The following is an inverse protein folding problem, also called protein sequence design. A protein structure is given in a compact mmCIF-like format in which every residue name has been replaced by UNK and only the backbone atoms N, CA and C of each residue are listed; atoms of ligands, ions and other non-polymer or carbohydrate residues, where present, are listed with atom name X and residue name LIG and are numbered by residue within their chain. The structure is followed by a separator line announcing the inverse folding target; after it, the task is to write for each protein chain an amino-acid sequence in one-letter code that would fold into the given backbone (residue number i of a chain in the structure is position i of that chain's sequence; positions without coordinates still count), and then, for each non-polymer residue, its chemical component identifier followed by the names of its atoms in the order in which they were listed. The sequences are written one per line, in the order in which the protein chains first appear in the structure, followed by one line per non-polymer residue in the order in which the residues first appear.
data_IF_733181157327
#
_entry.id   IF_733181157327
#
_cell.length_a   1.000
_cell.length_b   1.000
_cell.length_c   1.000
_cell.angle_alpha   90.00
_cell.angle_beta   90.00
_cell.angle_gamma   90.00
#
_symmetry.space_group_name_H-M   'P 1'
#
loop_
_entity.id
_entity.type
_entity.pdbx_description
1 polymer ?
#
# COMPACT_ATOMS: atom_id res chain seq x y z
N UNK A 1 19.05 -15.78 -7.18
CA UNK A 1 19.94 -16.31 -6.10
C UNK A 1 20.08 -18.00 -6.79
N UNK A 2 20.68 -18.65 -5.58
CA UNK A 2 20.25 -20.33 -5.69
C UNK A 2 18.96 -20.97 -5.73
N UNK A 3 18.08 -20.46 -4.98
CA UNK A 3 16.90 -21.00 -4.56
C UNK A 3 16.02 -20.09 -5.18
N UNK A 4 16.03 -19.45 -6.12
CA UNK A 4 15.36 -18.92 -6.94
C UNK A 4 13.90 -18.18 -6.85
N UNK A 5 14.20 -17.63 -5.37
CA UNK A 5 13.46 -16.82 -4.06
C UNK A 5 13.48 -15.49 -4.97
N UNK A 6 14.39 -14.66 -5.19
CA UNK A 6 14.13 -13.64 -5.71
C UNK A 6 13.88 -13.04 -6.98
N UNK A 7 13.09 -12.27 -7.22
CA UNK A 7 12.83 -11.75 -9.33
C UNK A 7 13.24 -10.49 -8.94
N UNK A 8 14.37 -10.11 -10.24
CA UNK A 8 14.79 -9.20 -10.70
C UNK A 8 14.48 -8.58 -11.66
N UNK A 9 13.82 -7.21 -11.92
CA UNK A 9 13.38 -6.62 -13.24
C UNK A 9 12.83 -4.65 -13.02
N UNK A 10 12.66 -4.30 -14.03
CA UNK A 10 12.39 -2.95 -14.18
C UNK A 10 11.01 -3.00 -13.89
N UNK A 11 10.54 -1.98 -13.06
CA UNK A 11 9.12 -1.38 -12.70
C UNK A 11 8.64 -2.36 -11.75
N UNK A 12 9.15 -2.87 -10.68
CA UNK A 12 8.31 -3.55 -9.42
C UNK A 12 8.06 -2.64 -8.72
N UNK A 13 8.28 -1.39 -8.76
CA UNK A 13 7.45 -0.09 -8.22
C UNK A 13 6.84 0.16 -9.73
N UNK A 14 5.39 0.48 -9.76
CA UNK A 14 4.74 -0.36 -8.16
C UNK A 14 3.45 -1.40 -9.31
N UNK A 15 4.48 -1.74 -10.12
CA UNK A 15 3.42 -3.10 -10.74
C UNK A 15 3.42 -4.49 -9.84
N UNK A 16 4.27 -4.65 -9.09
CA UNK A 16 4.13 -5.95 -8.52
C UNK A 16 2.99 -5.78 -7.58
N UNK A 17 2.69 -4.46 -6.57
CA UNK A 17 1.67 -4.42 -5.77
C UNK A 17 0.18 -4.15 -6.46
N UNK A 18 0.48 -3.42 -7.60
CA UNK A 18 -0.61 -3.65 -8.35
C UNK A 18 -1.34 -4.96 -9.06
N UNK A 19 -0.02 -5.75 -9.69
CA UNK A 19 -0.46 -7.54 -9.27
C UNK A 19 -1.14 -8.37 -8.34
N UNK A 20 -0.38 -7.71 -7.46
CA UNK A 20 -1.19 -8.24 -5.86
C UNK A 20 -2.72 -7.74 -5.66
N UNK A 21 -2.57 -6.50 -5.89
CA UNK A 21 -4.28 -5.93 -5.02
C UNK A 21 -5.05 -6.51 -6.59
N UNK A 22 -4.56 -6.42 -7.66
CA UNK A 22 -5.57 -7.20 -8.40
C UNK A 22 -6.16 -8.73 -8.01
N UNK A 23 -4.78 -9.32 -8.18
CA UNK A 23 -4.90 -11.51 -7.78
C UNK A 23 -5.86 -11.04 -6.36
N UNK A 24 -5.40 -10.38 -5.08
CA UNK A 24 -6.11 -10.00 -4.06
C UNK A 24 -7.79 -9.89 -4.67
N UNK A 25 -7.94 -9.19 -4.81
CA UNK A 25 -9.70 -9.32 -5.59
C UNK A 25 -10.40 -9.66 -6.31
N UNK A 26 -9.65 -10.64 -7.23
CA UNK A 26 -10.31 -10.90 -7.96
C UNK A 26 -10.65 -12.80 -7.16
N UNK A 27 -9.40 -13.16 -6.03
CA UNK A 27 -9.22 -14.58 -5.58
C UNK A 27 -9.87 -14.26 -4.35
N UNK A 28 -10.68 -13.11 -3.84
CA UNK A 28 -11.76 -12.91 -2.65
C UNK A 28 -12.69 -13.01 -2.79
N UNK A 29 -13.92 -13.19 -1.27
CA UNK A 29 -15.20 -13.76 -1.30
C UNK A 29 -15.47 -12.50 -1.70
N UNK A 30 -16.71 -12.17 -1.50
CA UNK A 30 -17.92 -11.38 -2.02
C UNK A 30 -18.28 -11.26 -0.26
N UNK A 31 -18.56 -9.87 0.10
CA UNK A 31 -19.08 -9.65 1.38
C UNK A 31 -20.10 -8.51 0.92
N UNK A 32 -20.72 -8.63 2.59
CA UNK A 32 -21.53 -7.33 2.92
C UNK A 32 -20.75 -5.77 2.12
N UNK A 33 -19.89 -5.91 2.55
CA UNK A 33 -19.24 -3.99 1.56
C UNK A 33 -18.61 -4.52 0.26
N UNK A 34 -18.78 -3.22 -0.26
CA UNK A 34 -17.86 -2.68 -1.96
C UNK A 34 -16.46 -3.29 -1.71
N UNK A 35 -15.85 -3.84 -2.33
CA UNK A 35 -14.72 -3.99 -2.83
C UNK A 35 -14.06 -3.12 -3.99
N UNK A 36 -13.25 -2.57 -3.87
CA UNK A 36 -12.63 -1.65 -4.62
C UNK A 36 -11.13 -1.64 -4.83
N UNK A 37 -10.47 -2.03 -6.38
CA UNK A 37 -9.12 -1.80 -6.64
C UNK A 37 -9.21 -0.45 -7.45
N UNK A 38 -8.51 -0.06 -7.38
CA UNK A 38 -8.40 1.93 -8.23
C UNK A 38 -7.16 1.55 -8.75
N UNK A 39 -6.58 1.61 -9.70
CA UNK A 39 -5.07 1.57 -10.12
C UNK A 39 -4.91 2.95 -10.97
N UNK A 40 -4.41 3.98 -9.75
CA UNK A 40 -4.15 5.11 -10.33
C UNK A 40 -2.55 4.85 -11.38
N UNK A 41 -2.71 6.71 -12.09
CA UNK A 41 -1.61 6.51 -12.81
C UNK A 41 -0.95 7.49 -12.36
N UNK A 42 0.95 7.96 -13.01
CA UNK A 42 1.96 9.41 -12.53
C UNK A 42 2.04 9.54 -11.06
N UNK A 43 2.08 8.03 -9.93
CA UNK A 43 2.01 8.13 -8.77
C UNK A 43 3.45 9.00 -8.39
N UNK A 44 4.88 8.40 -9.22
CA UNK A 44 6.23 9.10 -9.54
C UNK A 44 6.58 10.55 -9.95
N UNK A 45 5.28 11.22 -10.31
CA UNK A 45 5.70 12.31 -11.00
C UNK A 45 4.39 13.35 -9.97
N UNK A 46 3.88 12.42 -8.61
CA UNK A 46 2.89 14.02 -8.12
C UNK A 46 1.39 13.38 -8.99
N UNK A 47 0.87 12.63 -9.11
CA UNK A 47 -0.64 12.18 -9.45
C UNK A 47 -1.29 13.57 -10.00
N UNK A 48 -1.21 14.60 -10.78
CA UNK A 48 -1.59 15.12 -10.73
C UNK A 48 -2.20 15.61 -12.13
N UNK A 49 -2.30 14.32 -12.65
CA UNK A 49 -3.07 14.03 -14.65
C UNK A 49 -4.06 13.47 -14.06
N UNK A 50 -5.10 13.80 -15.53
CA UNK A 50 -6.13 13.32 -15.36
C UNK A 50 -6.62 11.25 -14.61
N UNK A 51 -5.78 10.94 -14.86
CA UNK A 51 -5.94 9.56 -14.22
C UNK A 51 -5.08 9.53 -12.57
N UNK A 52 -4.56 10.71 -12.23
CA UNK A 52 -3.76 10.39 -10.81
C UNK A 52 -4.92 10.34 -9.53
N UNK A 53 -4.64 10.22 -9.16
CA UNK A 53 -5.12 10.05 -7.00
C UNK A 53 -4.97 11.96 -7.22
N UNK A 54 -4.70 12.73 -7.47
CA UNK A 54 -4.70 14.17 -7.06
C UNK A 54 -5.88 14.61 -8.15
N UNK A 55 -6.71 13.79 -9.41
CA UNK A 55 -7.38 14.90 -9.49
C UNK A 55 -8.88 14.05 -9.53
N UNK A 56 -9.98 14.60 -10.14
CA UNK A 56 -11.43 13.97 -9.55
C UNK A 56 -11.77 12.89 -10.26
N UNK A 57 -11.00 12.19 -10.41
CA UNK A 57 -11.12 10.67 -11.32
C UNK A 57 -11.72 10.02 -9.90
N UNK A 58 -10.98 9.73 -8.95
CA UNK A 58 -11.67 9.05 -7.72
C UNK A 58 -13.12 9.53 -7.29
N UNK A 59 -13.20 11.16 -6.92
CA UNK A 59 -14.45 11.58 -6.63
C UNK A 59 -15.82 11.34 -7.71
N UNK A 60 -15.32 11.33 -8.96
CA UNK A 60 -16.09 10.33 -9.88
C UNK A 60 -16.56 9.00 -10.29
N UNK A 61 -15.46 8.06 -9.90
CA UNK A 61 -15.78 6.53 -9.39
C UNK A 61 -16.99 6.99 -8.40
N UNK A 62 -16.59 6.87 -7.50
CA UNK A 62 -17.37 6.86 -5.95
C UNK A 62 -18.85 7.66 -6.15
N UNK A 63 -19.32 9.03 -6.77
CA UNK A 63 -19.70 9.38 -7.48
C UNK A 63 -21.05 8.64 -8.12
N UNK A 64 -20.18 7.83 -9.32
CA UNK A 64 -20.98 7.22 -9.87
C UNK A 64 -21.78 5.49 -9.14
N UNK A 65 -20.85 5.14 -8.14
CA UNK A 65 -21.19 4.36 -7.73
C UNK A 65 -22.40 4.36 -6.82
N UNK A 66 -22.50 5.95 -6.44
CA UNK A 66 -23.66 5.76 -5.76
C UNK A 66 -25.04 6.94 -6.45
N UNK A 67 -25.31 6.57 -7.73
CA UNK A 67 -26.02 6.70 -8.54
C UNK A 67 -26.05 8.37 -8.42
N UNK A 68 -24.89 8.87 -8.52
CA UNK A 68 -24.91 10.47 -8.38
C UNK A 68 -25.26 11.31 -7.20
N UNK A 69 -25.50 10.53 -6.57
CA UNK A 69 -25.61 11.01 -5.06
C UNK A 69 -24.69 11.28 -4.49
N UNK A 70 -24.29 12.76 -4.50
CA UNK A 70 -23.02 13.28 -3.88
C UNK A 70 -22.91 13.18 -2.22
N UNK A 71 -24.21 13.19 -1.38
CA UNK A 71 -24.23 13.17 0.25
C UNK A 71 -23.67 11.71 0.38
N UNK A 72 -23.84 10.81 -0.66
CA UNK A 72 -23.86 9.33 -0.76
C UNK A 72 -22.35 8.96 -0.90
N UNK A 73 -21.64 9.46 -1.90
CA UNK A 73 -20.37 9.28 -2.08
C UNK A 73 -19.25 9.55 -1.21
N UNK A 74 -19.97 11.65 -0.87
CA UNK A 74 -18.60 11.68 0.30
C UNK A 74 -18.48 10.91 1.53
N UNK A 75 -20.13 10.23 2.06
CA UNK A 75 -20.35 9.86 3.35
C UNK A 75 -19.43 8.02 2.68
N UNK A 76 -19.40 7.68 1.91
CA UNK A 76 -18.80 6.01 0.95
C UNK A 76 -17.32 6.85 1.38
N UNK A 77 -16.92 7.46 0.82
CA UNK A 77 -15.21 8.25 0.79
C UNK A 77 -14.42 7.94 2.09
N UNK A 78 -15.52 8.52 3.06
CA UNK A 78 -14.97 8.87 4.43
C UNK A 78 -14.67 7.61 5.59
N UNK A 79 -16.25 6.68 5.14
CA UNK A 79 -16.18 5.68 5.61
C UNK A 79 -15.23 4.09 5.17
N UNK A 80 -14.67 4.81 3.86
CA UNK A 80 -13.53 3.70 3.24
C UNK A 80 -12.65 3.37 4.36
N UNK A 81 -11.89 2.08 4.19
CA UNK A 81 -10.50 1.26 4.60
C UNK A 81 -9.77 1.48 3.45
N UNK A 82 -8.57 1.88 3.30
CA UNK A 82 -8.00 1.60 2.46
C UNK A 82 -6.38 1.52 2.24
N UNK A 83 -5.92 0.16 1.58
CA UNK A 83 -4.60 0.03 1.47
C UNK A 83 -4.42 0.73 0.23
N UNK A 84 -3.05 1.88 0.97
CA UNK A 84 -2.30 2.38 -0.64
C UNK A 84 -1.14 1.56 -0.96
N UNK A 85 -1.46 1.14 -1.92
CA UNK A 85 -0.58 -0.51 -2.34
C UNK A 85 0.07 0.11 -2.96
N UNK A 86 1.51 0.02 -2.56
CA UNK A 86 2.92 0.88 -3.00
C UNK A 86 4.03 -0.06 -2.07
N UNK A 87 4.71 -0.15 -3.07
CA UNK A 87 6.45 -1.13 -2.15
C UNK A 87 6.97 -0.05 -1.33
N UNK A 88 7.93 -0.79 -0.68
CA UNK A 88 8.32 -0.11 0.54
C UNK A 88 10.14 -0.39 0.22
N UNK A 89 10.97 0.39 0.98
CA UNK A 89 12.02 0.47 0.87
C UNK A 89 12.84 -0.62 1.69
N UNK A 90 13.32 -1.65 1.13
CA UNK A 90 14.34 -2.69 1.08
C UNK A 90 15.61 -2.04 2.25
N UNK A 91 15.71 -2.73 3.60
CA UNK A 91 16.96 -2.48 3.67
C UNK A 91 18.16 -2.61 2.99
N UNK A 92 19.33 -1.42 2.87
CA UNK A 92 20.37 -1.79 2.07
C UNK A 92 21.64 -1.30 3.07
N UNK A 93 22.41 -2.20 3.47
CA UNK A 93 23.28 -1.78 4.21
C UNK A 93 24.56 -0.71 3.77
N UNK A 94 23.99 -0.41 2.62
CA UNK A 94 25.25 1.02 2.12
C UNK A 94 24.45 2.11 2.13
N UNK A 95 23.33 2.22 2.32
CA UNK A 95 22.34 3.49 2.92
C UNK A 95 21.76 3.56 4.63
N UNK A 96 22.19 2.08 5.64
CA UNK A 96 22.08 1.79 6.47
C UNK A 96 21.52 3.11 6.98
N UNK A 97 22.09 4.67 7.36
CA UNK A 97 21.95 5.41 7.98
C UNK A 97 20.70 6.29 7.89
N UNK A 98 19.99 5.86 6.54
CA UNK A 98 18.74 6.51 6.25
C UNK A 98 17.10 5.84 6.55
N UNK A 99 17.81 4.39 7.20
CA UNK A 99 16.72 3.50 7.56
C UNK A 99 16.53 3.59 9.29
N UNK A 100 15.50 3.46 10.21
CA UNK A 100 15.55 3.59 10.96
C UNK A 100 15.72 2.19 11.68
N UNK A 101 16.33 2.16 12.80
CA UNK A 101 17.04 0.56 13.22
C UNK A 101 15.97 -0.48 13.48
N UNK A 102 15.04 0.49 14.56
CA UNK A 102 13.96 -0.49 14.84
C UNK A 102 12.69 -1.12 14.22
N UNK A 103 12.79 -0.09 13.00
CA UNK A 103 11.62 -0.71 11.75
C UNK A 103 11.90 -0.03 10.67
N UNK A 104 12.37 -1.11 10.07
CA UNK A 104 13.01 -1.47 8.63
C UNK A 104 12.79 -2.65 8.37
N UNK A 105 12.26 -2.61 6.89
CA UNK A 105 11.89 -3.64 6.00
C UNK A 105 12.90 -4.41 5.64
N UNK A 106 13.02 -5.96 5.40
CA UNK A 106 14.18 -6.70 4.99
C UNK A 106 13.52 -7.88 4.41
N UNK A 107 14.39 -7.51 2.84
CA UNK A 107 13.41 -8.72 1.81
C UNK A 107 13.78 -10.42 2.20
N UNK A 108 12.76 -10.73 2.22
CA UNK A 108 12.47 -12.06 2.63
C UNK A 108 11.94 -12.16 3.63
N UNK A 109 11.38 -11.16 4.36
CA UNK A 109 10.67 -11.46 5.99
C UNK A 109 9.22 -11.09 5.96
N UNK A 110 8.86 -10.53 4.62
CA UNK A 110 7.26 -10.33 4.72
C UNK A 110 6.61 -9.06 4.27
N UNK A 111 5.81 -9.00 3.80
CA UNK A 111 5.12 -8.00 3.79
C UNK A 111 5.30 -6.48 4.49
N UNK A 112 5.50 -5.48 3.86
CA UNK A 112 6.02 -4.23 4.62
C UNK A 112 4.41 -3.32 5.08
N UNK A 113 4.47 -3.24 6.45
CA UNK A 113 3.30 -2.33 6.74
C UNK A 113 3.46 -0.65 6.99
N UNK A 114 3.53 0.22 6.93
CA UNK A 114 4.22 1.55 7.07
C UNK A 114 3.22 2.37 7.34
N UNK A 115 3.12 2.55 8.44
CA UNK A 115 2.14 3.19 9.35
C UNK A 115 2.28 4.81 9.69
N UNK A 116 3.65 5.56 8.90
CA UNK A 116 3.96 6.20 9.03
C UNK A 116 4.83 6.98 7.90
N UNK A 117 5.08 7.74 7.11
CA UNK A 117 6.13 7.77 5.92
C UNK A 117 6.82 9.78 6.01
N UNK A 118 6.96 9.64 7.43
CA UNK A 118 7.64 11.24 7.60
C UNK A 118 6.88 12.14 7.94
N UNK A 119 7.94 13.40 7.72
CA UNK A 119 6.66 14.74 7.83
C UNK A 119 6.16 15.75 6.68
N UNK A 120 6.90 14.92 5.50
CA UNK A 120 7.23 15.82 4.55
C UNK A 120 5.89 14.38 3.49
N UNK A 121 5.00 15.50 2.99
CA UNK A 121 3.84 14.45 2.21
C UNK A 121 3.74 12.84 2.65
N UNK A 122 3.66 12.34 4.32
CA UNK A 122 3.40 11.37 4.38
C UNK A 122 2.21 11.03 5.00
N UNK A 123 1.73 9.93 5.21
CA UNK A 123 0.52 9.68 5.77
C UNK A 123 0.59 9.39 7.30
N UNK A 124 0.05 9.62 8.59
CA UNK A 124 0.47 9.33 9.88
C UNK A 124 -1.14 7.94 10.04
N UNK A 125 -0.87 6.91 9.78
CA UNK A 125 -2.17 6.15 10.07
C UNK A 125 -2.71 6.01 11.57
N UNK A 126 -4.19 6.08 11.31
CA UNK A 126 -5.19 6.22 12.41
C UNK A 126 -4.47 4.92 13.72
N UNK A 127 -4.94 4.56 14.62
CA UNK A 127 -4.26 3.84 15.74
C UNK A 127 -4.89 2.27 15.12
N UNK A 128 -6.36 3.15 15.37
CA UNK A 128 -7.28 2.04 15.27
C UNK A 128 -7.48 0.44 13.65
N UNK A 129 -7.09 2.00 12.74
CA UNK A 129 -7.07 1.23 11.48
C UNK A 129 -5.77 0.35 11.75
N UNK A 130 -4.50 0.96 11.65
CA UNK A 130 -3.09 0.15 12.01
C UNK A 130 -3.37 -1.36 12.69
N UNK A 131 -3.82 -0.85 13.81
CA UNK A 131 -4.08 -2.23 15.07
C UNK A 131 -5.18 -3.18 14.66
N UNK A 132 -6.00 -2.68 13.04
CA UNK A 132 -6.79 -3.70 12.46
C UNK A 132 -6.31 -4.41 11.76
N UNK A 133 -5.00 -3.85 10.62
CA UNK A 133 -4.59 -4.36 9.72
C UNK A 133 -3.35 -5.57 10.18
N UNK A 134 -2.60 -4.91 11.70
CA UNK A 134 -1.79 -5.86 11.89
C UNK A 134 -2.69 -6.81 12.53
N UNK A 135 -3.39 -6.99 12.95
CA UNK A 135 -4.39 -8.22 13.77
C UNK A 135 -4.69 -9.29 12.46
N UNK A 136 -5.28 -8.71 11.68
CA UNK A 136 -4.94 -9.25 10.26
C UNK A 136 -4.22 -10.13 10.03
N UNK A 137 -2.86 -9.84 9.73
CA UNK A 137 -1.96 -10.13 9.50
C UNK A 137 -1.36 -11.55 10.39
N UNK A 138 -2.03 -11.55 12.03
CA UNK A 138 -1.66 -12.25 13.08
C UNK A 138 -2.92 -13.33 12.68
N UNK A 139 -4.12 -13.01 12.53
CA UNK A 139 -4.69 -14.12 12.49
C UNK A 139 -4.93 -14.99 11.25
N UNK A 140 -4.04 -14.80 10.56
CA UNK A 140 -4.24 -15.41 8.88
C UNK A 140 -2.39 -15.93 9.03
N UNK A 141 -1.75 -15.71 9.66
CA UNK A 141 -0.18 -16.36 9.83
C UNK A 141 0.35 -15.74 8.38
N UNK A 142 0.34 -14.48 8.49
CA UNK A 142 0.88 -13.82 7.72
C UNK A 142 2.14 -13.29 7.97
N UNK A 143 3.00 -13.12 7.57
CA UNK A 143 4.44 -12.78 7.55
C UNK A 143 4.63 -11.70 7.12
N UNK A 144 4.68 -10.25 8.30
CA UNK A 144 4.76 -9.31 8.11
C UNK A 144 6.29 -8.52 8.82
N UNK A 145 6.23 -6.92 8.70
CA UNK A 145 7.48 -5.86 8.93
C UNK A 145 6.64 -5.14 9.15
N UNK A 146 6.82 -4.20 10.11
CA UNK A 146 6.51 -2.29 10.30
C UNK A 146 7.87 -1.99 9.87
N UNK A 147 7.70 -1.34 9.17
CA UNK A 147 8.63 -0.25 8.39
C UNK A 147 8.04 1.67 9.14
N UNK A 148 9.00 2.16 9.13
CA UNK A 148 9.04 3.75 9.36
C UNK A 148 10.15 4.28 9.04
N UNK A 149 9.84 5.46 8.25
CA UNK A 149 10.65 6.42 7.82
C UNK A 149 11.28 7.45 8.62
N UNK A 150 12.53 7.30 8.92
CA UNK A 150 13.97 7.95 9.59
C UNK A 150 13.20 9.46 9.58
N UNK A 151 12.46 9.67 10.90
CA UNK A 151 11.65 11.28 10.91
C UNK A 151 12.97 12.45 10.41
N UNK A 152 14.50 12.47 10.86
CA UNK A 152 15.07 13.00 9.95
C UNK A 152 14.86 13.57 8.77
N UNK A 153 15.11 12.36 8.19
CA UNK A 153 15.26 11.77 6.88
C UNK A 153 14.17 12.44 5.72
N UNK A 154 12.44 12.06 6.31
CA UNK A 154 11.67 12.27 5.34
C UNK A 154 11.05 10.92 4.65
N UNK A 155 9.95 10.65 4.15
CA UNK A 155 9.74 9.58 3.53
C UNK A 155 9.13 10.54 1.86
N UNK A 156 9.18 9.29 0.66
CA UNK A 156 8.11 9.74 -0.82
C UNK A 156 6.83 9.95 0.29
N UNK A 157 6.26 10.90 -0.97
CA UNK A 157 4.61 10.49 -0.62
C UNK A 157 3.70 9.54 -1.56
N UNK A 158 3.41 9.22 -0.86
CA UNK A 158 2.06 7.56 -1.62
C UNK A 158 0.85 8.67 -2.02
N UNK A 159 -0.06 7.95 -2.72
CA UNK A 159 -1.01 7.68 -3.17
C UNK A 159 -1.95 7.93 -1.63
N UNK A 160 -1.82 7.66 -0.39
CA UNK A 160 -2.59 7.64 1.21
C UNK A 160 -3.16 9.00 1.27
N UNK A 161 -2.22 10.70 0.66
CA UNK A 161 -2.22 11.66 1.29
C UNK A 161 -4.00 11.76 0.70
N UNK A 162 -3.75 11.60 -0.55
CA UNK A 162 -5.17 11.98 -1.14
C UNK A 162 -6.31 11.71 -1.06
N UNK A 163 -6.40 10.58 -0.55
CA UNK A 163 -7.44 9.91 0.52
C UNK A 163 -7.64 10.17 2.14
N UNK A 164 -6.47 10.97 2.74
CA UNK A 164 -6.58 11.06 4.19
C UNK A 164 -6.95 12.38 4.01
N UNK A 165 -6.97 13.25 2.86
CA UNK A 165 -7.82 14.49 2.82
C UNK A 165 -8.91 14.63 2.38
N UNK A 166 -9.82 13.42 2.26
CA UNK A 166 -10.69 13.41 1.86
C UNK A 166 -11.76 12.25 2.94
N UNK A 167 -10.87 12.21 4.19
CA UNK A 167 -11.41 11.70 5.76
C UNK A 167 -11.14 9.96 5.71
N UNK A 168 -10.92 9.70 4.76
CA UNK A 168 -10.77 8.30 4.79
C UNK A 168 -9.67 7.44 5.94
N UNK A 169 -10.20 6.71 6.00
CA UNK A 169 -8.93 5.42 7.05
C UNK A 169 -7.64 4.86 5.76
N UNK A 170 -6.70 5.68 6.00
CA UNK A 170 -5.41 4.85 5.31
C UNK A 170 -3.82 4.28 6.01
N UNK A 171 -3.95 3.47 4.96
CA UNK A 171 -2.44 2.76 5.59
C UNK A 171 -1.79 2.45 4.49
N UNK A 172 -0.48 2.75 4.62
CA UNK A 172 0.49 1.96 3.27
C UNK A 172 0.78 0.68 3.44
N UNK A 173 0.46 -0.28 2.73
CA UNK A 173 1.41 -1.73 2.32
C UNK A 173 1.92 -1.94 1.50
N UNK A 174 3.09 -2.47 1.65
CA UNK A 174 3.83 -3.15 0.22
C UNK A 174 4.74 -3.97 0.11
N UNK A 175 5.12 -4.15 -0.75
CA UNK A 175 6.36 -5.53 -1.05
C UNK A 175 7.63 -4.64 -0.45
N UNK A 176 8.37 -5.12 0.28
CA UNK A 176 10.14 -4.52 0.04
C UNK A 176 10.97 -5.20 -0.98
N UNK A 177 11.12 -3.66 -1.45
CA UNK A 177 11.82 -3.69 -2.55
C UNK A 177 13.81 -3.03 -2.74
N UNK A 178 14.59 -4.07 -3.24
CA UNK A 178 15.63 -3.20 -3.32
C UNK A 178 16.16 -2.36 -4.57
N UNK A 179 16.78 -1.16 -4.90
CA UNK A 179 17.34 -0.77 -5.66
C UNK A 179 16.03 0.58 -6.01
N UNK A 180 14.77 0.08 -5.32
CA UNK A 180 13.51 1.31 -6.24
C UNK A 180 14.63 2.20 -6.88
N UNK A 181 13.55 2.21 -8.36
CA UNK A 181 13.82 3.57 -9.05
C UNK A 181 15.00 3.29 -9.59
N UNK A 182 15.73 1.68 -9.71
CA UNK A 182 16.49 1.06 -10.61
C UNK A 182 15.91 0.62 -11.81
N UNK A 183 16.99 0.39 -13.30
CA UNK A 183 16.86 -0.14 -13.95
C UNK A 183 16.43 -1.86 -13.15
N UNK A 184 16.93 -2.09 -12.60
CA UNK A 184 16.80 -3.26 -12.10
C UNK A 184 16.37 -3.70 -10.49
N UNK A 185 15.28 -3.53 -10.04
CA UNK A 185 15.02 -3.81 -8.75
C UNK A 185 14.64 -4.66 -8.40
N UNK A 186 14.67 -5.23 -7.35
CA UNK A 186 14.58 -6.52 -6.77
C UNK A 186 13.60 -6.86 -5.48
N UNK A 187 12.80 -8.09 -5.54
CA UNK A 187 11.45 -8.16 -4.77
C UNK A 187 11.90 -9.73 -4.64
N UNK A 188 11.70 -10.31 -3.05
CA UNK A 188 11.30 -11.48 -2.49
C UNK A 188 9.85 -12.13 -3.41
N UNK A 189 9.94 -13.86 -3.29
CA UNK A 189 8.72 -14.11 -3.99
C UNK A 189 7.65 -14.35 -2.16
N UNK A 190 8.31 -14.66 -1.33
CA UNK A 190 7.79 -14.55 -0.27
C UNK A 190 7.45 -13.07 0.39
N UNK A 191 7.87 -12.34 -0.06
CA UNK A 191 7.27 -10.85 0.33
C UNK A 191 5.70 -10.32 -0.74
N UNK A 192 6.09 -11.21 -2.00
CA UNK A 192 5.46 -11.01 -3.25
C UNK A 192 4.17 -11.36 -2.75
N UNK A 193 4.21 -12.93 -2.36
CA UNK A 193 2.99 -13.73 -1.73
C UNK A 193 2.48 -13.25 -0.59
N UNK A 194 3.11 -13.03 0.76
CA UNK A 194 2.22 -12.17 1.78
C UNK A 194 1.56 -10.96 1.66
N UNK A 195 1.86 -9.87 0.70
CA UNK A 195 1.50 -9.17 0.44
C UNK A 195 0.26 -9.72 0.09
N UNK A 196 0.43 -10.25 -1.21
CA UNK A 196 -1.47 -10.87 -1.84
C UNK A 196 -2.23 -10.94 -0.49
N UNK A 197 -1.18 -12.04 0.16
CA UNK A 197 -2.60 -12.74 1.37
C UNK A 197 -2.94 -12.06 2.30
N UNK A 198 -2.05 -10.68 2.52
CA UNK A 198 -2.48 -9.39 3.32
C UNK A 198 -3.67 -8.93 2.62
N UNK A 199 -3.67 -8.34 1.06
CA UNK A 199 -4.81 -7.69 0.67
C UNK A 199 -5.42 -8.75 0.12
N UNK A 200 -5.75 -9.90 0.16
CA UNK A 200 -6.87 -10.70 -0.10
C UNK A 200 -7.72 -11.05 1.92
N UNK A 201 -7.06 -11.14 2.32
CA UNK A 201 -7.95 -10.74 3.71
C UNK A 201 -8.26 -9.54 3.99
N UNK A 202 -7.88 -8.80 3.87
CA UNK A 202 -8.40 -7.25 3.91
C UNK A 202 -9.71 -7.07 3.24
N UNK A 203 -9.69 -7.68 1.38
CA UNK A 203 -10.97 -7.60 0.84
C UNK A 203 -12.05 -7.96 1.73
N UNK A 204 -11.48 -9.79 2.14
CA UNK A 204 -12.78 -10.20 3.22
C UNK A 204 -13.42 -9.40 4.66
N UNK A 205 -12.90 -8.59 4.51
CA UNK A 205 -13.25 -8.12 5.93
C UNK A 205 -14.00 -7.85 6.10
N UNK A 206 -14.80 -8.41 7.25
CA UNK A 206 -16.69 -8.48 7.49
C UNK A 206 -17.33 -9.52 6.94
N UNK A 207 -16.58 -10.79 6.44
CA UNK A 207 -17.51 -11.77 6.27
C UNK A 207 -17.41 -12.68 7.72
#
# INVERSE_FOLDING_TARGET
GFDKDLITGYGHDDSCCAFTSLQALLNSESNSKTQIAIFASYEETGSNQATGCNSEFIDDIFLNLANGDFRVAREAIRNSMIISADVCAGFESTYASHFEDSAKAVVGKGVGIIPYLGRKRGNDTDFHFRALVKQLALDNDIKYQIETTKVTEGGGGTVSTFFTTKGSYVIDVGVPVLAMHSPQEVISKTDLFETYRLYKVFFELGN
#
